data_IF_914707312185
#
_entry.id   IF_914707312185
#
_cell.length_a   1.000
_cell.length_b   1.000
_cell.length_c   1.000
_cell.angle_alpha   90.00
_cell.angle_beta   90.00
_cell.angle_gamma   90.00
#
_symmetry.space_group_name_H-M   'P 1'
#
loop_
_entity.id
_entity.type
_entity.pdbx_description
1 polymer ?
#
# COMPACT_ATOMS: atom_id res chain seq x y z
N UNK A 1 2.70 -65.75 -58.45
CA UNK A 1 2.11 -64.66 -59.11
C UNK A 1 2.44 -63.54 -59.12
N UNK A 2 3.38 -62.41 -59.14
CA UNK A 2 3.93 -61.97 -60.51
C UNK A 2 2.91 -60.37 -60.99
N UNK A 3 3.43 -59.34 -60.87
CA UNK A 3 3.39 -58.37 -61.12
C UNK A 3 2.59 -57.05 -60.90
N UNK A 4 2.83 -55.91 -61.04
CA UNK A 4 3.88 -55.37 -61.43
C UNK A 4 3.59 -53.42 -61.45
N UNK A 5 4.54 -52.67 -61.54
CA UNK A 5 4.75 -51.17 -61.64
C UNK A 5 3.77 -50.41 -62.44
N UNK A 6 3.46 -49.12 -61.62
CA UNK A 6 2.85 -48.11 -62.27
C UNK A 6 2.80 -47.01 -61.28
N UNK A 7 4.28 -46.01 -61.66
CA UNK A 7 4.52 -44.79 -61.66
C UNK A 7 4.28 -43.69 -62.57
N UNK A 8 4.02 -42.19 -61.98
CA UNK A 8 3.86 -41.35 -62.62
C UNK A 8 2.25 -41.12 -63.34
N UNK A 9 1.36 -40.13 -62.77
CA UNK A 9 1.32 -38.79 -62.90
C UNK A 9 0.94 -37.51 -63.88
N UNK A 10 0.48 -36.40 -63.48
CA UNK A 10 0.48 -35.47 -64.62
C UNK A 10 -0.64 -35.47 -65.43
N UNK A 11 -1.94 -34.95 -65.55
CA UNK A 11 -2.09 -33.68 -66.27
C UNK A 11 -3.43 -33.85 -66.64
N UNK A 12 -3.73 -32.01 -66.48
CA UNK A 12 -4.53 -30.79 -67.39
C UNK A 12 -5.90 -31.07 -67.08
N UNK A 13 -6.41 -29.60 -67.10
CA UNK A 13 -7.28 -28.73 -67.36
C UNK A 13 -8.68 -29.08 -67.05
N UNK A 14 -9.34 -28.84 -65.74
CA UNK A 14 -10.23 -27.21 -65.72
C UNK A 14 -11.23 -26.60 -67.00
N UNK A 15 -12.44 -27.07 -66.34
CA UNK A 15 -13.35 -26.39 -66.63
C UNK A 15 -14.77 -26.09 -66.71
N UNK A 16 -15.72 -25.39 -66.02
CA UNK A 16 -16.77 -25.35 -65.55
C UNK A 16 -17.25 -25.84 -64.26
N UNK A 17 -17.04 -25.00 -62.91
CA UNK A 17 -17.25 -23.69 -62.74
C UNK A 17 -18.97 -24.09 -62.30
N UNK A 18 -19.56 -23.80 -61.10
CA UNK A 18 -20.69 -23.71 -60.32
C UNK A 18 -20.84 -23.41 -58.71
N UNK A 19 -20.30 -22.72 -58.16
CA UNK A 19 -20.38 -21.92 -56.83
C UNK A 19 -20.59 -22.88 -55.77
N UNK A 20 -19.22 -22.34 -54.98
CA UNK A 20 -19.89 -22.93 -53.27
C UNK A 20 -18.79 -22.15 -52.60
N UNK A 21 -18.92 -21.02 -52.15
CA UNK A 21 -18.51 -20.09 -51.44
C UNK A 21 -18.25 -20.70 -49.91
N UNK A 22 -17.66 -21.45 -49.78
CA UNK A 22 -16.91 -22.00 -48.65
C UNK A 22 -16.42 -21.51 -47.71
N UNK A 23 -16.84 -20.62 -46.64
CA UNK A 23 -16.72 -19.75 -45.62
C UNK A 23 -15.53 -20.09 -44.82
N UNK A 24 -14.23 -19.87 -44.94
CA UNK A 24 -13.49 -19.93 -43.86
C UNK A 24 -13.88 -19.58 -42.49
N UNK A 25 -13.94 -20.61 -41.36
CA UNK A 25 -14.29 -20.24 -40.25
C UNK A 25 -13.38 -19.07 -39.48
N UNK A 26 -14.11 -17.31 -39.42
CA UNK A 26 -13.10 -16.23 -39.38
C UNK A 26 -13.24 -16.90 -37.52
N UNK A 27 -11.86 -16.45 -37.55
CA UNK A 27 -11.65 -16.71 -36.01
C UNK A 27 -12.25 -15.19 -35.05
N UNK A 28 -14.02 -15.88 -34.71
CA UNK A 28 -14.14 -14.13 -34.56
C UNK A 28 -13.44 -14.27 -32.85
N UNK A 29 -13.05 -13.14 -32.97
CA UNK A 29 -12.24 -12.84 -31.51
C UNK A 29 -13.58 -12.32 -31.25
N UNK A 30 -14.06 -12.58 -29.64
CA UNK A 30 -14.97 -12.75 -28.51
C UNK A 30 -14.12 -11.75 -28.26
N UNK A 31 -15.48 -10.60 -28.83
CA UNK A 31 -15.59 -9.27 -28.01
C UNK A 31 -15.92 -9.51 -26.52
N UNK A 32 -14.47 -9.87 -25.72
CA UNK A 32 -14.68 -9.59 -24.42
C UNK A 32 -15.43 -8.25 -23.77
N UNK A 33 -16.74 -8.22 -23.62
CA UNK A 33 -17.31 -7.26 -22.97
C UNK A 33 -16.35 -6.74 -22.09
N UNK A 34 -16.08 -5.43 -22.73
CA UNK A 34 -15.48 -4.77 -21.85
C UNK A 34 -16.07 -4.84 -20.36
N UNK A 35 -15.68 -5.57 -19.26
CA UNK A 35 -16.35 -4.99 -17.96
C UNK A 35 -15.97 -3.87 -17.31
N UNK A 36 -17.36 -2.97 -17.17
CA UNK A 36 -17.21 -1.20 -16.67
C UNK A 36 -17.12 -1.26 -15.21
N UNK A 37 -15.63 -0.76 -15.08
CA UNK A 37 -15.31 -0.65 -13.65
C UNK A 37 -15.79 0.58 -13.32
N UNK A 38 -17.11 0.52 -12.48
CA UNK A 38 -17.78 1.67 -11.98
C UNK A 38 -17.41 2.14 -10.54
N UNK A 39 -16.95 2.59 -10.20
CA UNK A 39 -16.54 2.94 -8.89
C UNK A 39 -17.90 3.63 -8.10
N UNK A 40 -18.71 3.18 -7.15
CA UNK A 40 -19.55 3.94 -6.18
C UNK A 40 -19.07 4.70 -5.25
N UNK A 41 -19.36 5.92 -4.98
CA UNK A 41 -18.52 6.68 -3.86
C UNK A 41 -20.10 6.35 -2.39
N UNK A 42 -19.96 7.06 -1.24
CA UNK A 42 -20.90 7.12 -0.29
C UNK A 42 -21.70 7.78 -0.89
N UNK A 43 -21.68 8.81 -1.63
CA UNK A 43 -22.26 10.04 -1.76
C UNK A 43 -23.24 9.99 -3.62
N UNK A 44 -23.01 8.84 -4.19
CA UNK A 44 -23.72 8.23 -5.45
C UNK A 44 -22.98 8.83 -6.33
N UNK A 45 -22.01 9.08 -6.54
CA UNK A 45 -20.79 9.39 -7.83
C UNK A 45 -20.48 8.09 -7.86
N UNK A 46 -20.78 8.05 -9.35
CA UNK A 46 -19.90 6.67 -10.02
C UNK A 46 -18.52 6.84 -10.90
N UNK A 47 -17.25 6.67 -10.58
CA UNK A 47 -16.40 7.39 -11.31
C UNK A 47 -15.99 5.92 -12.18
N UNK A 48 -15.97 5.72 -13.80
CA UNK A 48 -15.48 4.93 -14.65
C UNK A 48 -14.29 4.66 -15.10
N UNK A 49 -13.23 3.97 -14.11
CA UNK A 49 -11.95 3.91 -14.91
C UNK A 49 -11.73 3.84 -16.26
N UNK A 50 -12.15 2.72 -16.94
CA UNK A 50 -11.79 2.66 -18.26
C UNK A 50 -12.40 3.76 -19.15
N UNK A 51 -12.87 4.79 -19.39
CA UNK A 51 -12.95 6.02 -19.06
C UNK A 51 -11.97 7.35 -19.26
N UNK A 52 -10.99 7.04 -17.95
CA UNK A 52 -9.78 8.08 -17.80
C UNK A 52 -8.93 7.29 -18.67
N UNK A 53 -8.39 8.71 -19.86
CA UNK A 53 -7.51 8.78 -20.64
C UNK A 53 -6.28 10.03 -19.84
N UNK A 54 -5.30 9.03 -19.46
CA UNK A 54 -4.01 10.06 -19.11
C UNK A 54 -4.03 11.16 -19.93
N UNK A 55 -3.44 12.50 -19.92
CA UNK A 55 -2.88 13.00 -21.24
C UNK A 55 -1.65 12.98 -21.53
N UNK A 56 -1.15 13.37 -22.96
CA UNK A 56 0.34 13.06 -23.34
C UNK A 56 1.38 13.69 -22.01
N UNK A 57 2.19 13.16 -21.80
CA UNK A 57 3.19 13.48 -20.90
C UNK A 57 4.28 14.27 -21.81
N UNK A 58 4.58 15.60 -21.18
CA UNK A 58 5.17 16.10 -22.09
C UNK A 58 6.71 16.96 -20.74
N UNK A 59 7.72 15.72 -21.18
CA UNK A 59 8.91 15.61 -20.23
C UNK A 59 10.11 16.91 -20.51
N UNK A 60 9.90 17.57 -20.28
CA UNK A 60 11.18 18.21 -20.45
C UNK A 60 12.67 18.18 -19.56
N UNK A 61 13.53 17.40 -20.41
CA UNK A 61 14.93 16.42 -19.99
C UNK A 61 16.00 18.08 -19.46
N UNK A 62 15.71 18.96 -19.80
CA UNK A 62 16.72 20.04 -19.45
C UNK A 62 15.95 20.63 -18.27
N UNK A 63 14.67 20.16 -17.54
CA UNK A 63 14.49 20.78 -16.27
C UNK A 63 15.39 20.23 -14.89
N UNK A 64 16.19 20.94 -14.62
CA UNK A 64 16.63 21.36 -13.20
C UNK A 64 15.93 20.28 -12.47
N UNK A 65 17.00 19.22 -11.61
CA UNK A 65 16.84 18.18 -10.87
C UNK A 65 16.68 18.90 -9.30
N UNK A 66 15.62 18.55 -8.76
CA UNK A 66 15.41 18.81 -7.09
C UNK A 66 15.07 17.59 -6.08
N UNK A 67 15.97 18.64 -4.89
CA UNK A 67 16.14 17.05 -4.33
C UNK A 67 14.75 17.18 -3.17
N UNK A 68 14.19 16.21 -3.49
CA UNK A 68 13.16 15.63 -2.57
C UNK A 68 13.65 15.22 -0.97
N UNK A 69 12.98 16.20 -0.14
CA UNK A 69 13.16 16.18 1.20
C UNK A 69 12.35 15.35 2.10
N UNK A 70 11.28 15.97 1.18
CA UNK A 70 9.99 15.46 1.96
C UNK A 70 8.78 14.36 1.54
N UNK A 71 7.62 13.67 1.71
CA UNK A 71 7.06 13.03 0.92
C UNK A 71 5.68 14.23 -0.24
N UNK A 72 5.63 13.57 -1.07
CA UNK A 72 4.81 13.94 -1.85
C UNK A 72 3.43 14.98 -1.81
N UNK A 73 2.70 15.45 -1.20
CA UNK A 73 1.13 15.66 -1.42
C UNK A 73 0.70 16.33 -2.53
N UNK A 74 -0.65 16.13 -2.62
CA UNK A 74 -1.24 17.03 -3.68
C UNK A 74 -2.05 17.92 -2.66
N UNK A 75 -2.01 18.21 -1.56
CA UNK A 75 -2.99 18.75 -0.66
C UNK A 75 -1.71 19.79 0.07
N UNK A 76 -2.38 21.38 0.07
CA UNK A 76 -1.61 21.85 1.08
C UNK A 76 -1.61 21.72 2.11
N UNK A 77 -0.32 22.05 2.89
CA UNK A 77 -0.09 21.82 4.68
C UNK A 77 -1.45 22.38 5.03
N UNK A 78 -2.37 21.60 5.43
CA UNK A 78 -2.74 22.34 6.63
C UNK A 78 -2.38 22.98 7.83
N UNK A 79 -2.38 24.44 8.12
CA UNK A 79 -0.93 25.27 8.86
C UNK A 79 -0.95 24.85 10.18
N UNK A 80 -1.18 23.33 10.36
CA UNK A 80 -1.12 23.07 11.52
C UNK A 80 -0.25 22.16 12.51
N UNK A 81 0.45 21.60 11.27
CA UNK A 81 1.77 20.54 11.76
C UNK A 81 3.25 20.79 11.34
N UNK A 82 4.12 21.12 11.83
CA UNK A 82 5.46 21.37 11.45
C UNK A 82 5.59 20.23 10.78
N UNK A 83 4.66 19.41 10.33
CA UNK A 83 5.21 18.47 9.15
C UNK A 83 5.53 19.06 7.48
N UNK A 84 6.92 18.60 7.31
CA UNK A 84 7.58 19.48 6.01
C UNK A 84 6.91 18.59 5.22
N UNK A 85 6.02 18.62 4.03
CA UNK A 85 5.49 18.16 2.90
C UNK A 85 5.98 18.20 1.59
N UNK A 86 6.27 18.11 0.82
CA UNK A 86 6.23 18.59 -0.58
C UNK A 86 5.47 18.28 -1.47
N UNK A 87 4.48 19.97 -1.87
CA UNK A 87 3.61 20.06 -2.01
C UNK A 87 3.45 19.77 -3.21
N UNK A 88 2.62 19.35 -4.62
CA UNK A 88 2.05 19.05 -5.75
C UNK A 88 0.90 19.48 -5.78
N UNK A 89 0.22 20.10 -7.10
CA UNK A 89 -0.69 20.52 -7.29
C UNK A 89 -1.70 19.40 -7.25
N UNK A 90 -2.57 19.55 -6.71
CA UNK A 90 -3.79 18.96 -7.18
C UNK A 90 -4.34 17.96 -8.74
N UNK A 91 -4.49 16.93 -8.76
CA UNK A 91 -4.84 15.87 -10.36
C UNK A 91 -3.16 15.63 -10.53
N UNK A 92 -2.36 16.21 -10.14
CA UNK A 92 -1.11 15.63 -10.56
C UNK A 92 -0.67 14.37 -10.68
N UNK A 93 0.54 14.34 -11.69
CA UNK A 93 0.70 12.90 -12.19
C UNK A 93 2.29 12.39 -11.79
N UNK A 94 2.55 11.76 -10.75
CA UNK A 94 3.43 11.08 -10.79
C UNK A 94 4.02 10.22 -11.12
N UNK A 95 5.41 9.82 -12.29
CA UNK A 95 5.61 9.07 -12.99
C UNK A 95 7.16 8.43 -12.51
N UNK A 96 7.25 7.46 -12.20
CA UNK A 96 8.89 6.70 -11.78
C UNK A 96 9.37 6.10 -12.93
N UNK A 97 10.08 6.75 -13.67
CA UNK A 97 11.02 6.47 -15.19
C UNK A 97 11.94 5.27 -14.71
N UNK A 98 12.37 4.21 -15.36
CA UNK A 98 13.32 3.27 -15.27
C UNK A 98 14.86 3.93 -15.34
N UNK A 99 14.67 4.85 -15.53
CA UNK A 99 15.72 5.86 -15.08
C UNK A 99 16.67 6.25 -13.88
N UNK A 100 15.49 5.80 -13.19
CA UNK A 100 15.64 6.22 -11.37
C UNK A 100 15.47 7.73 -11.32
N UNK A 101 14.48 8.48 -12.03
CA UNK A 101 14.01 10.10 -11.67
C UNK A 101 12.36 9.52 -11.54
N UNK A 102 11.98 10.25 -10.45
CA UNK A 102 10.57 10.52 -10.49
C UNK A 102 10.27 11.74 -11.18
N UNK A 103 9.20 12.08 -12.25
CA UNK A 103 9.00 12.62 -12.65
C UNK A 103 7.19 13.29 -12.07
N UNK A 104 6.80 14.81 -12.02
CA UNK A 104 5.63 15.10 -11.53
C UNK A 104 5.35 15.57 -13.19
N UNK A 105 4.15 15.27 -13.20
CA UNK A 105 3.51 16.69 -13.99
C UNK A 105 2.34 17.02 -13.89
N UNK A 106 1.66 18.46 -14.28
CA UNK A 106 0.22 18.64 -13.82
C UNK A 106 -0.65 17.45 -14.73
N UNK A 107 -1.88 18.42 -14.43
CA UNK A 107 -3.01 17.06 -14.93
C UNK A 107 -3.47 17.42 -16.47
N UNK A 108 -2.56 18.47 -17.38
CA UNK A 108 -2.37 18.49 -18.31
C UNK A 108 -1.43 18.17 -19.21
N UNK A 109 -0.53 17.41 -18.39
CA UNK A 109 0.88 16.33 -18.34
C UNK A 109 1.94 17.40 -18.91
N UNK A 110 1.64 18.51 -18.49
CA UNK A 110 3.22 19.17 -18.44
C UNK A 110 4.67 19.07 -17.52
N UNK A 111 5.23 18.60 -17.42
CA UNK A 111 6.28 18.57 -16.58
C UNK A 111 6.43 19.17 -15.22
N UNK A 112 6.31 19.41 -14.37
CA UNK A 112 6.58 20.45 -13.14
C UNK A 112 7.74 20.29 -12.44
N UNK A 113 7.60 19.12 -12.28
CA UNK A 113 9.24 18.24 -10.98
C UNK A 113 9.80 17.75 -11.67
N UNK A 114 11.57 17.51 -11.69
CA UNK A 114 11.95 16.50 -11.88
C UNK A 114 13.15 15.77 -10.44
N UNK A 115 13.15 14.58 -9.99
CA UNK A 115 13.65 14.62 -8.70
C UNK A 115 14.63 13.09 -9.21
N UNK A 116 15.99 12.76 -9.21
CA UNK A 116 16.19 11.49 -8.84
C UNK A 116 15.95 10.85 -7.43
N UNK A 117 15.48 9.74 -7.47
CA UNK A 117 15.38 8.79 -6.44
C UNK A 117 16.35 8.51 -5.23
N UNK A 118 17.03 8.33 -5.88
CA UNK A 118 18.68 8.08 -5.32
C UNK A 118 19.09 9.51 -4.11
N UNK A 119 18.89 10.66 -4.68
CA UNK A 119 19.31 11.72 -4.09
C UNK A 119 18.02 12.07 -3.07
N UNK A 120 16.82 11.64 -3.01
CA UNK A 120 15.70 11.94 -2.61
C UNK A 120 15.88 11.75 -0.80
N UNK A 121 16.03 12.01 0.11
CA UNK A 121 15.96 11.99 1.58
C UNK A 121 15.00 11.12 1.73
N UNK A 122 15.63 10.03 2.68
CA UNK A 122 14.40 8.81 3.27
C UNK A 122 13.76 9.17 3.99
N UNK A 123 12.74 8.66 4.11
CA UNK A 123 11.26 8.46 4.96
C UNK A 123 11.10 7.05 5.68
N UNK A 124 10.74 7.05 6.68
CA UNK A 124 10.18 6.02 7.35
C UNK A 124 8.91 5.68 7.07
N UNK A 125 8.31 4.15 6.22
CA UNK A 125 7.35 3.48 6.49
C UNK A 125 7.12 2.32 7.08
N UNK A 126 5.44 2.21 7.43
CA UNK A 126 5.86 0.79 7.98
C UNK A 126 6.43 -0.75 6.69
N UNK A 127 6.86 -0.32 5.98
CA UNK A 127 8.08 -1.68 5.39
C UNK A 127 9.03 -0.77 5.18
N UNK A 128 9.77 -0.15 6.16
CA UNK A 128 10.94 0.36 5.51
C UNK A 128 11.32 2.10 5.14
N UNK A 129 12.79 2.25 5.04
CA UNK A 129 13.11 3.39 4.82
C UNK A 129 12.67 3.77 3.14
N UNK A 130 11.89 4.29 2.79
CA UNK A 130 11.57 4.49 1.06
C UNK A 130 12.23 5.98 0.66
N UNK A 131 12.70 6.29 -0.69
CA UNK A 131 13.08 7.79 -0.72
C UNK A 131 11.51 8.35 -0.73
N UNK A 132 11.49 9.78 -0.44
CA UNK A 132 10.65 10.76 -0.40
C UNK A 132 9.57 10.77 -1.68
N UNK A 133 10.57 10.72 -2.74
CA UNK A 133 9.65 10.33 -4.24
C UNK A 133 8.43 9.40 -4.19
N UNK A 134 8.99 8.17 -3.43
CA UNK A 134 8.20 7.11 -3.52
C UNK A 134 6.96 7.06 -2.20
N UNK A 135 6.37 7.84 -1.92
CA UNK A 135 5.81 8.60 -0.43
C UNK A 135 4.78 9.50 -0.35
N UNK A 136 3.20 9.55 -0.75
CA UNK A 136 2.82 10.33 -0.81
C UNK A 136 1.50 10.28 0.59
N UNK A 137 2.02 11.68 1.30
CA UNK A 137 0.09 11.74 1.84
C UNK A 137 -0.44 12.35 0.91
N UNK A 138 -1.98 11.80 1.35
CA UNK A 138 -3.22 12.19 0.60
C UNK A 138 -4.23 12.81 1.55
N UNK A 139 -5.37 13.63 1.43
CA UNK A 139 -6.28 13.94 2.41
C UNK A 139 -6.81 12.68 3.03
N UNK A 140 -7.19 12.68 4.70
CA UNK A 140 -8.24 11.67 5.22
C UNK A 140 -9.63 11.57 4.34
N UNK A 141 -10.01 10.02 4.04
CA UNK A 141 -11.52 9.69 3.52
C UNK A 141 -10.17 9.47 1.62
N UNK A 142 -9.68 9.39 1.52
CA UNK A 142 -8.94 9.24 -0.07
C UNK A 142 -9.57 8.04 -0.52
N UNK A 143 -9.82 8.00 -1.74
CA UNK A 143 -9.91 6.53 -2.24
C UNK A 143 -8.50 5.69 -3.03
N UNK A 144 -7.47 5.10 -2.87
CA UNK A 144 -6.31 4.78 -3.64
C UNK A 144 -7.05 3.35 -4.41
N UNK A 145 -6.45 3.52 -5.53
CA UNK A 145 -7.30 2.15 -6.27
C UNK A 145 -6.09 2.58 -7.39
N UNK A 146 -5.92 0.60 -7.78
CA UNK A 146 -4.87 -0.02 -8.86
C UNK A 146 -5.66 -0.44 -9.79
N UNK A 147 -5.45 -0.35 -10.63
CA UNK A 147 -5.77 -0.65 -12.66
C UNK A 147 -4.30 -0.73 -12.87
N UNK A 148 -3.96 -2.13 -13.45
CA UNK A 148 -2.86 -2.12 -14.30
C UNK A 148 -1.98 -1.58 -13.36
N UNK A 149 -0.73 -0.69 -13.87
CA UNK A 149 0.44 -0.59 -13.76
C UNK A 149 0.44 0.86 -13.19
N UNK A 150 -1.31 1.12 -13.01
CA UNK A 150 -1.53 2.51 -12.18
C UNK A 150 -2.39 2.76 -11.38
N UNK A 151 -1.94 3.81 -10.52
CA UNK A 151 -3.07 4.37 -8.88
C UNK A 151 -3.31 5.65 -9.13
N UNK A 152 -4.59 5.44 -8.77
CA UNK A 152 -5.51 6.56 -8.71
C UNK A 152 -5.78 7.11 -7.92
N UNK A 153 -6.03 8.48 -7.07
CA UNK A 153 -5.95 8.45 -5.92
C UNK A 153 -7.27 9.66 -6.45
N UNK A 154 -8.60 9.51 -5.62
CA UNK A 154 -9.79 10.48 -5.13
C UNK A 154 -9.95 10.71 -4.02
N UNK A 155 -10.74 12.37 -3.86
CA UNK A 155 -11.10 12.67 -2.84
C UNK A 155 -12.37 13.21 -2.91
N UNK A 156 -13.08 13.36 -2.15
CA UNK A 156 -14.58 13.77 -2.30
C UNK A 156 -15.03 13.77 -3.80
N UNK A 157 -14.58 12.99 -5.20
CA UNK A 157 -15.04 11.80 -5.97
C UNK A 157 -14.04 13.00 -7.22
N UNK A 158 -13.30 13.75 -6.57
CA UNK A 158 -12.24 14.02 -7.66
C UNK A 158 -10.69 13.56 -7.43
N UNK A 159 -10.44 13.28 -8.83
CA UNK A 159 -8.97 12.76 -9.46
C UNK A 159 -7.92 13.58 -9.06
N UNK A 160 -7.15 13.34 -7.60
CA UNK A 160 -6.25 14.63 -7.11
C UNK A 160 -5.01 14.03 -7.13
N UNK A 161 -4.62 12.69 -7.55
CA UNK A 161 -3.25 12.22 -7.84
C UNK A 161 -3.58 10.83 -8.54
N UNK A 162 -2.81 11.21 -9.55
CA UNK A 162 -1.95 9.39 -10.51
C UNK A 162 -0.87 9.17 -10.20
N UNK A 163 -0.59 8.12 -10.38
CA UNK A 163 0.75 7.37 -10.24
C UNK A 163 1.18 6.45 -11.38
N UNK A 164 2.07 6.48 -12.20
CA UNK A 164 2.56 5.43 -12.94
C UNK A 164 4.29 4.79 -12.43
N UNK A 165 4.53 3.89 -12.79
CA UNK A 165 6.05 3.22 -12.59
C UNK A 165 6.04 2.67 -13.74
N UNK A 166 7.04 2.66 -14.01
CA UNK A 166 8.38 1.78 -15.45
C UNK A 166 8.77 0.94 -14.37
N UNK A 167 9.41 0.97 -13.32
CA UNK A 167 11.07 0.78 -12.15
C UNK A 167 10.23 -0.29 -11.71
N UNK A 168 11.22 -1.49 -12.34
CA UNK A 168 11.12 -3.03 -11.50
C UNK A 168 10.74 -3.09 -10.61
N UNK A 169 10.18 -4.27 -9.23
CA UNK A 169 10.15 -3.94 -8.08
C UNK A 169 11.08 -3.87 -7.42
N UNK A 170 12.12 -4.59 -8.35
CA UNK A 170 13.84 -4.94 -7.64
C UNK A 170 14.84 -3.48 -7.38
N UNK A 171 14.27 -2.85 -8.19
CA UNK A 171 14.81 -1.43 -8.24
C UNK A 171 14.25 -0.25 -6.62
N UNK A 172 13.09 -0.27 -6.19
CA UNK A 172 12.80 0.13 -4.97
C UNK A 172 12.83 -0.77 -3.93
N UNK A 173 13.29 -1.85 -4.22
CA UNK A 173 14.13 -2.85 -2.83
C UNK A 173 15.73 -2.44 -2.62
N UNK A 174 15.92 -1.57 -4.22
CA UNK A 174 17.82 -1.55 -3.85
C UNK A 174 17.86 -0.33 -3.14
N UNK A 175 16.84 1.09 -3.42
CA UNK A 175 16.69 1.84 -2.69
C UNK A 175 16.82 2.36 -1.26
N UNK A 176 15.72 0.93 -1.07
CA UNK A 176 15.37 0.68 0.71
C UNK A 176 16.89 0.50 1.36
N UNK A 177 17.38 -0.42 0.78
CA UNK A 177 18.36 -0.72 1.34
C UNK A 177 20.24 -0.10 1.54
N UNK A 178 20.41 1.38 0.85
CA UNK A 178 21.56 2.02 0.71
C UNK A 178 22.23 3.50 1.25
N UNK A 179 20.95 3.48 2.28
CA UNK A 179 21.57 4.70 2.98
C UNK A 179 21.60 4.31 4.87
N UNK A 180 20.48 3.66 4.89
CA UNK A 180 20.06 3.43 6.22
C UNK A 180 20.31 1.96 7.09
N UNK A 181 20.85 1.17 6.14
CA UNK A 181 21.62 -0.23 6.64
C UNK A 181 22.01 -0.43 7.49
N UNK A 182 23.01 0.48 7.11
CA UNK A 182 24.06 0.56 7.48
C UNK A 182 24.36 1.25 8.91
N UNK A 183 23.39 1.12 10.12
CA UNK A 183 23.89 1.62 11.18
C UNK A 183 23.76 0.17 11.76
N UNK A 184 23.30 -0.92 11.61
CA UNK A 184 23.66 -2.08 12.42
C UNK A 184 22.56 -2.52 13.06
N UNK A 185 21.43 -1.68 12.84
CA UNK A 185 20.16 -1.70 13.96
C UNK A 185 19.41 -3.28 12.89
N UNK A 186 18.49 -3.61 13.35
CA UNK A 186 17.43 -4.55 13.19
C UNK A 186 16.77 -3.78 12.49
N UNK A 187 15.53 -4.20 11.61
CA UNK A 187 15.01 -3.79 10.98
C UNK A 187 13.53 -4.90 10.23
N UNK A 188 12.56 -4.64 10.56
CA UNK A 188 10.95 -5.37 10.40
C UNK A 188 10.15 -5.67 11.37
N UNK A 189 9.47 -6.38 11.30
CA UNK A 189 8.73 -7.01 12.23
C UNK A 189 9.46 -7.58 13.70
N UNK A 190 9.21 -7.09 14.87
CA UNK A 190 9.77 -7.97 15.62
C UNK A 190 9.38 -8.45 16.63
N UNK A 191 7.55 -8.38 16.76
CA UNK A 191 7.04 -9.34 17.45
C UNK A 191 5.34 -9.16 16.76
N UNK A 192 4.58 -10.44 16.73
CA UNK A 192 3.20 -10.15 16.25
C UNK A 192 2.91 -11.63 16.53
N UNK A 193 1.32 -11.81 16.59
CA UNK A 193 0.05 -12.49 16.07
C UNK A 193 -0.86 -12.17 14.75
N UNK A 194 -0.72 -13.54 14.71
CA UNK A 194 -1.02 -13.83 13.03
C UNK A 194 -1.72 -14.77 12.27
N UNK A 195 -2.66 -14.92 11.68
CA UNK A 195 -3.41 -15.99 10.88
C UNK A 195 -3.68 -15.76 9.36
N UNK A 196 -3.55 -17.03 8.73
CA UNK A 196 -4.12 -16.96 7.23
C UNK A 196 -5.73 -17.16 7.53
N UNK A 197 -6.14 -16.40 6.58
CA UNK A 197 -7.87 -16.33 6.76
C UNK A 197 -8.44 -16.70 5.72
N UNK A 198 -9.13 -17.89 5.07
CA UNK A 198 -9.68 -17.75 3.58
C UNK A 198 -10.72 -17.01 3.31
N UNK A 199 -11.38 -15.92 3.95
CA UNK A 199 -11.77 -14.95 3.94
C UNK A 199 -12.19 -13.90 4.88
N UNK A 200 -12.38 -12.36 4.80
CA UNK A 200 -12.31 -11.83 5.61
C UNK A 200 -13.08 -10.68 5.14
N UNK A 201 -14.01 -9.92 6.28
CA UNK A 201 -14.37 -8.84 5.23
C UNK A 201 -14.67 -7.48 6.48
N UNK A 202 -14.02 -7.87 7.49
CA UNK A 202 -13.60 -7.33 8.49
C UNK A 202 -12.51 -7.55 9.51
N UNK A 203 -11.53 -7.00 10.19
CA UNK A 203 -10.58 -6.96 11.42
C UNK A 203 -10.63 -5.30 12.04
N UNK A 204 -11.10 -5.32 13.57
CA UNK A 204 -11.09 -4.51 14.11
C UNK A 204 -10.53 -4.72 15.45
N UNK A 205 -9.99 -3.70 16.04
CA UNK A 205 -8.84 -3.92 17.50
C UNK A 205 -8.68 -2.56 18.11
N UNK A 206 -8.74 -2.79 19.77
CA UNK A 206 -8.58 -1.51 20.23
C UNK A 206 -7.29 -2.18 20.38
N UNK A 207 -6.65 -0.70 21.25
CA UNK A 207 -5.43 -0.35 21.98
C UNK A 207 -4.87 0.47 22.56
N UNK A 208 -4.34 0.98 23.88
CA UNK A 208 -3.77 1.96 24.00
C UNK A 208 -2.17 2.14 23.61
N UNK A 209 -2.01 3.41 23.17
CA UNK A 209 -1.13 4.12 22.86
C UNK A 209 -0.04 3.70 23.98
N UNK A 210 0.85 2.84 23.83
CA UNK A 210 1.83 2.32 24.94
C UNK A 210 3.14 4.00 24.79
N UNK A 211 3.45 3.93 26.46
CA UNK A 211 4.83 4.41 26.78
C UNK A 211 5.71 4.99 25.68
N UNK A 212 6.11 6.28 24.98
CA UNK A 212 7.07 6.00 24.32
C UNK A 212 8.74 5.36 24.34
N UNK A 213 9.28 4.98 23.27
CA UNK A 213 10.39 4.93 23.08
C UNK A 213 11.54 5.84 24.63
N UNK A 214 11.79 4.89 25.52
CA UNK A 214 13.32 5.58 26.24
C UNK A 214 14.00 6.92 25.02
N UNK A 215 14.72 6.17 24.13
CA UNK A 215 15.08 6.62 23.29
C UNK A 215 15.11 7.87 23.02
N UNK A 216 16.33 8.61 22.82
CA UNK A 216 16.03 9.86 22.33
C UNK A 216 17.03 10.15 20.74
N UNK A 217 17.54 9.07 20.09
CA UNK A 217 18.09 9.15 18.72
C UNK A 217 16.71 8.89 17.72
N UNK A 218 17.73 9.66 16.94
CA UNK A 218 16.72 10.08 15.57
C UNK A 218 16.27 8.93 14.54
N UNK A 219 15.29 9.20 13.80
CA UNK A 219 15.48 8.06 12.73
C UNK A 219 15.36 6.32 12.73
N UNK A 220 14.69 6.21 14.07
CA UNK A 220 13.93 4.77 15.04
C UNK A 220 12.97 4.64 14.96
N UNK A 221 12.04 4.44 13.50
CA UNK A 221 10.86 4.63 13.56
C UNK A 221 10.21 3.72 14.42
N UNK A 222 8.89 3.44 15.01
CA UNK A 222 8.50 2.23 15.54
C UNK A 222 6.99 2.19 14.87
N UNK A 223 6.56 1.20 15.03
CA UNK A 223 5.12 1.16 13.94
C UNK A 223 4.10 -0.35 15.00
N UNK A 224 3.25 0.34 15.22
CA UNK A 224 2.11 -0.31 15.93
C UNK A 224 0.74 -0.60 15.18
N UNK A 225 -0.11 -1.66 14.77
CA UNK A 225 -1.21 -1.71 14.34
C UNK A 225 -1.44 -3.27 13.94
N UNK A 226 -2.86 -3.17 13.85
CA UNK A 226 -3.74 -4.41 12.94
C UNK A 226 -3.56 -4.16 11.89
N UNK A 227 -3.47 -5.20 10.94
CA UNK A 227 -3.40 -5.17 9.28
C UNK A 227 -4.10 -6.57 8.77
N UNK A 228 -4.33 -6.17 7.25
CA UNK A 228 -4.58 -7.55 6.62
C UNK A 228 -3.60 -7.12 5.29
N UNK A 229 -2.62 -8.56 4.83
CA UNK A 229 -1.90 -8.47 3.67
C UNK A 229 -1.94 -9.54 3.43
N UNK A 230 -1.40 -9.61 1.94
CA UNK A 230 -1.30 -10.93 0.92
C UNK A 230 -0.58 -11.56 1.39
N UNK A 231 -0.42 -13.05 1.44
CA UNK A 231 0.31 -14.32 1.81
C UNK A 231 1.51 -13.98 1.36
N UNK A 232 1.79 -13.35 -0.03
CA UNK A 232 3.09 -13.45 -0.51
C UNK A 232 3.67 -12.17 0.14
N UNK A 233 3.75 -11.30 0.72
CA UNK A 233 3.51 -10.31 1.89
C UNK A 233 3.45 -9.27 0.53
N UNK A 234 3.33 -8.85 -0.75
CA UNK A 234 3.19 -7.92 -1.92
C UNK A 234 2.29 -6.66 -1.59
N UNK A 235 1.55 -7.01 -0.46
CA UNK A 235 0.36 -5.70 -0.45
C UNK A 235 -0.02 -5.56 1.29
N UNK A 236 -0.26 -4.57 1.93
CA UNK A 236 -0.74 -4.34 3.12
C UNK A 236 -1.66 -2.94 3.50
N UNK A 237 -2.62 -3.54 4.06
CA UNK A 237 -3.68 -2.18 4.61
C UNK A 237 -3.78 -2.33 5.84
N UNK A 238 -3.77 -1.00 6.56
CA UNK A 238 -3.70 -1.10 7.86
C UNK A 238 -3.28 0.18 8.54
N UNK A 239 -4.37 0.47 9.28
CA UNK A 239 -4.40 1.71 10.92
C UNK A 239 -3.27 1.65 11.20
N UNK A 240 -2.17 2.51 11.60
CA UNK A 240 -0.84 2.35 12.04
C UNK A 240 -0.77 3.80 13.05
N UNK A 241 -0.15 3.41 14.15
CA UNK A 241 0.18 4.36 15.33
C UNK A 241 1.54 3.92 15.06
N UNK A 242 2.61 5.49 14.91
CA UNK A 242 3.40 5.77 14.56
C UNK A 242 4.78 6.48 15.51
N UNK A 243 5.82 6.38 15.62
CA UNK A 243 6.28 6.91 16.46
C UNK A 243 7.76 7.21 16.24
N UNK A 244 8.51 8.27 16.34
CA UNK A 244 9.61 8.62 15.21
C UNK A 244 10.17 9.03 14.25
N UNK A 245 9.15 9.05 13.35
CA UNK A 245 9.39 9.57 12.28
C UNK A 245 10.34 10.98 11.99
N UNK A 246 11.35 10.52 10.79
CA UNK A 246 11.65 11.78 10.62
C UNK A 246 11.33 13.11 10.00
N UNK A 247 10.16 12.90 9.67
CA UNK A 247 9.31 13.96 9.55
C UNK A 247 7.79 14.25 10.99
N UNK A 248 7.43 13.74 11.81
CA UNK A 248 6.88 14.11 12.92
C UNK A 248 7.99 13.96 14.01
N UNK A 249 9.35 13.62 14.10
CA UNK A 249 9.77 13.66 15.43
C UNK A 249 9.10 12.42 16.46
N UNK A 250 9.55 13.16 17.87
CA UNK A 250 10.03 12.15 18.94
C UNK A 250 8.19 12.19 19.63
N UNK A 251 6.99 11.85 18.84
CA UNK A 251 5.73 11.88 19.74
C UNK A 251 5.07 10.69 18.60
N UNK A 252 4.13 10.14 19.33
CA UNK A 252 3.03 9.25 18.32
C UNK A 252 2.37 10.15 17.45
N UNK A 253 1.79 9.52 16.01
CA UNK A 253 1.12 9.75 15.50
C UNK A 253 -0.14 8.97 14.81
N UNK A 254 -1.10 9.02 15.01
CA UNK A 254 -2.11 7.90 13.69
C UNK A 254 -2.12 8.18 12.47
N UNK A 255 -2.17 7.44 11.72
CA UNK A 255 -2.80 7.06 10.17
C UNK A 255 -2.99 6.66 9.53
N UNK A 256 -3.50 5.94 8.30
CA UNK A 256 -3.98 4.58 7.66
C UNK A 256 -2.58 4.60 6.46
N UNK A 257 -2.14 3.38 6.25
CA UNK A 257 -1.37 3.25 5.09
C UNK A 257 -2.36 2.25 4.36
N UNK A 258 -2.09 2.42 2.87
CA UNK A 258 -1.70 1.05 2.19
C UNK A 258 -0.29 0.90 0.94
N UNK A 259 0.32 -0.10 0.97
CA UNK A 259 1.33 -0.55 0.73
C UNK A 259 1.35 -1.43 -0.27
N UNK A 260 2.07 -1.49 -1.34
CA UNK A 260 2.36 -2.51 -2.49
C UNK A 260 3.35 -2.72 -2.88
N UNK A 261 4.01 -3.73 -3.18
CA UNK A 261 5.44 -3.20 -3.68
C UNK A 261 5.20 -3.36 -5.22
N UNK A 262 6.68 -2.55 -5.66
CA UNK A 262 6.62 -1.69 -6.70
C UNK A 262 6.53 -0.28 -6.75
N UNK A 263 5.08 0.00 -5.95
CA UNK A 263 4.14 1.11 -5.87
C UNK A 263 4.59 2.10 -4.95
N UNK A 264 3.92 3.23 -4.75
CA UNK A 264 4.15 4.56 -3.83
C UNK A 264 2.95 3.69 -3.10
N UNK A 265 4.22 4.23 -1.58
CA UNK A 265 3.43 4.16 -0.50
C UNK A 265 2.40 5.10 -0.04
N UNK A 266 1.00 5.37 -0.04
CA UNK A 266 0.03 5.78 0.16
C UNK A 266 -0.39 6.15 1.54
N UNK A 267 -0.19 7.03 2.51
CA UNK A 267 -0.95 7.01 4.07
C UNK A 267 -1.59 8.46 3.86
N UNK A 268 -2.82 8.74 4.61
CA UNK A 268 -4.10 9.70 4.78
C UNK A 268 -2.90 10.46 5.39
N UNK A 269 -3.43 11.35 6.42
CA UNK A 269 -3.27 12.22 6.89
C UNK A 269 -3.02 11.80 8.26
N UNK A 270 -2.58 12.55 9.04
CA UNK A 270 -1.52 12.70 10.57
C UNK A 270 -2.74 12.79 12.03
N UNK A 271 -3.06 12.48 12.87
CA UNK A 271 -3.36 12.62 13.88
C UNK A 271 -2.50 12.90 14.99
N UNK A 272 -2.48 13.60 16.00
CA UNK A 272 -1.63 13.10 16.82
C UNK A 272 -1.94 12.85 18.18
N UNK A 273 -1.11 11.78 19.01
CA UNK A 273 -1.66 10.70 19.87
C UNK A 273 -0.58 11.05 21.04
N UNK A 274 -1.68 10.89 22.13
CA UNK A 274 -1.12 11.19 23.65
C UNK A 274 -0.58 9.44 23.83
N UNK A 275 0.03 9.02 24.46
CA UNK A 275 0.52 8.18 25.65
C UNK A 275 -0.61 7.94 26.24
N UNK A 276 -0.97 6.35 26.44
CA UNK A 276 -2.07 5.95 27.17
C UNK A 276 -3.29 6.55 26.35
N UNK A 277 -4.01 7.12 25.47
CA UNK A 277 -4.95 7.61 24.57
C UNK A 277 -5.77 5.86 23.96
N UNK A 278 -6.57 5.79 23.94
CA UNK A 278 -7.22 4.50 23.23
C UNK A 278 -7.68 4.58 22.16
N UNK A 279 -7.28 3.73 21.22
CA UNK A 279 -7.09 3.56 19.64
C UNK A 279 -7.88 2.87 19.38
N UNK A 280 -8.58 2.85 18.18
CA UNK A 280 -9.26 1.93 17.23
C UNK A 280 -8.88 1.47 15.73
N UNK A 281 -8.50 0.65 15.63
CA UNK A 281 -7.95 0.56 14.28
C UNK A 281 -9.12 -0.44 13.80
N UNK A 282 -9.85 -0.19 12.27
CA UNK A 282 -10.78 -0.73 11.79
C UNK A 282 -10.24 -0.65 10.04
N UNK A 283 -10.86 -2.05 9.82
CA UNK A 283 -10.82 -2.64 8.99
C UNK A 283 -11.99 -3.39 8.40
N UNK A 284 -12.40 -2.44 6.86
CA UNK A 284 -14.29 -3.00 6.93
C UNK A 284 -14.02 -2.95 5.10
N UNK A 285 -14.28 -4.02 4.91
CA UNK A 285 -14.81 -4.07 2.67
C UNK A 285 -16.14 -3.84 2.66
N UNK A 286 -16.12 -2.79 1.90
CA UNK A 286 -17.04 -2.23 1.15
C UNK A 286 -17.06 -3.13 0.06
N UNK A 287 -18.63 -4.09 -0.09
CA UNK A 287 -18.53 -4.25 -1.38
C UNK A 287 -19.20 -3.24 -2.53
N UNK A 288 -19.57 -1.92 -2.01
CA UNK A 288 -20.13 -1.41 -3.12
C UNK A 288 -18.52 -0.91 -3.91
N UNK A 289 -17.82 -0.10 -3.05
CA UNK A 289 -16.93 0.25 -3.62
C UNK A 289 -15.67 -0.57 -3.95
N UNK A 290 -15.70 -1.79 -3.82
CA UNK A 290 -14.47 -3.04 -4.21
C UNK A 290 -13.48 -2.48 -3.04
N UNK A 291 -13.65 -1.90 -1.73
CA UNK A 291 -12.17 -1.55 -1.11
C UNK A 291 -12.32 -1.88 0.28
N UNK A 292 -11.00 -1.83 0.90
CA UNK A 292 -10.81 -1.86 2.17
C UNK A 292 -11.03 -0.53 2.90
N UNK A 293 -12.03 0.11 3.43
CA UNK A 293 -12.12 1.21 4.75
C UNK A 293 -10.89 1.06 5.66
N UNK A 294 -10.22 1.64 5.73
CA UNK A 294 -9.36 1.66 6.81
C UNK A 294 -9.64 2.85 7.65
N UNK A 295 -9.66 2.77 9.20
CA UNK A 295 -9.83 3.94 10.05
C UNK A 295 -8.86 3.61 10.93
N UNK A 296 -8.18 4.55 11.42
CA UNK A 296 -7.73 5.02 12.66
C UNK A 296 -8.19 6.47 13.53
N UNK A 297 -8.71 5.86 14.70
CA UNK A 297 -9.35 6.54 15.59
C UNK A 297 -9.06 6.62 17.05
N UNK A 298 -8.94 7.87 17.48
CA UNK A 298 -8.63 8.16 19.00
C UNK A 298 -9.96 8.54 19.53
N UNK A 299 -10.40 7.37 20.06
CA UNK A 299 -11.50 7.09 21.39
C UNK A 299 -11.18 8.26 22.27
N UNK A 300 -10.45 8.59 22.90
CA UNK A 300 -9.81 9.63 23.55
C UNK A 300 -10.46 10.89 23.46
N UNK A 301 -9.84 11.46 22.89
CA UNK A 301 -10.53 12.75 21.94
C UNK A 301 -11.14 13.09 20.95
N UNK A 302 -11.45 11.77 19.95
CA UNK A 302 -12.38 11.53 19.34
C UNK A 302 -12.33 12.14 17.80
N UNK A 303 -10.81 12.38 17.71
CA UNK A 303 -10.32 12.34 15.87
C UNK A 303 -9.77 11.37 15.42
N UNK A 304 -10.03 10.69 14.47
CA UNK A 304 -9.69 9.82 13.51
C UNK A 304 -9.18 10.35 11.72
N UNK A 305 -8.57 9.25 11.56
CA UNK A 305 -8.23 9.33 10.11
C UNK A 305 -8.76 8.21 9.00
N UNK A 306 -8.49 8.12 8.03
CA UNK A 306 -9.48 7.19 6.72
C UNK A 306 -8.59 7.17 5.61
N UNK A 307 -8.72 5.57 5.48
CA UNK A 307 -8.12 5.53 3.58
C UNK A 307 -9.05 4.60 3.01
N UNK A 308 -9.25 4.69 1.85
CA UNK A 308 -10.11 3.77 0.87
C UNK A 308 -8.60 2.93 -0.05
N UNK A 309 -8.62 1.75 0.01
CA UNK A 309 -8.02 1.09 -0.68
C UNK A 309 -8.66 -0.76 -1.40
N UNK A 310 -8.20 -0.88 -2.48
CA UNK A 310 -7.65 -1.93 -2.88
C UNK A 310 -6.73 -2.89 -3.34
N UNK A 311 -5.70 -2.69 -3.08
CA UNK A 311 -5.16 -3.17 -2.67
C UNK A 311 -4.38 -4.41 -1.87
N UNK A 312 -5.20 -4.80 -1.22
CA UNK A 312 -5.53 -6.32 -0.59
C UNK A 312 -6.89 -6.89 -1.05
N UNK A 313 -6.77 -7.97 -1.40
CA UNK A 313 -8.19 -8.73 -1.83
C UNK A 313 -9.17 -9.51 -0.11
N UNK A 314 -10.07 -9.84 0.08
CA UNK A 314 -10.91 -9.94 0.95
C UNK A 314 -10.73 -11.35 0.90
N UNK A 315 -10.30 -12.55 0.57
CA UNK A 315 -9.65 -13.62 0.00
C UNK A 315 -8.22 -14.25 -0.04
N UNK A 316 -7.68 -15.59 0.80
CA UNK A 316 -7.00 -15.90 1.12
C UNK A 316 -5.80 -14.59 1.31
N UNK A 317 -6.14 -14.05 2.67
CA UNK A 317 -4.97 -12.96 3.20
C UNK A 317 -4.15 -13.59 4.92
N UNK A 318 -3.25 -12.57 5.14
CA UNK A 318 -3.08 -12.90 6.37
C UNK A 318 -3.89 -11.59 7.07
N UNK A 319 -4.24 -11.89 8.58
CA UNK A 319 -4.19 -11.05 9.45
C UNK A 319 -3.52 -11.13 10.62
N UNK A 320 -2.65 -9.69 10.71
CA UNK A 320 -1.92 -9.59 11.87
C UNK A 320 -2.20 -8.33 13.35
N UNK A 321 -1.48 -8.28 13.89
CA UNK A 321 -0.87 -7.57 15.03
C UNK A 321 -0.03 -7.33 15.88
N UNK A 322 0.90 -6.03 15.08
CA UNK A 322 2.13 -6.31 14.81
C UNK A 322 2.71 -5.22 16.04
N UNK A 323 3.80 -5.27 16.53
CA UNK A 323 5.30 -4.28 16.60
C UNK A 323 6.09 -3.99 15.49
N UNK A 324 6.50 -3.42 14.37
CA UNK A 324 7.66 -2.96 13.67
C UNK A 324 8.37 -2.04 14.36
N UNK A 325 9.57 -2.41 14.11
CA UNK A 325 10.90 -1.37 13.92
C UNK A 325 11.88 -1.24 13.08
N UNK A 326 12.50 0.12 13.10
CA UNK A 326 13.57 0.10 11.96
C UNK A 326 14.75 0.88 12.74
N UNK A 327 16.25 0.49 12.47
CA UNK A 327 17.56 0.49 13.07
C UNK A 327 17.35 0.26 14.48
N UNK A 328 16.57 -0.36 15.40
CA UNK A 328 16.68 -1.04 16.05
C UNK A 328 18.12 -1.51 16.58
N UNK A 329 18.11 -0.91 17.63
CA UNK A 329 19.58 -1.57 18.59
C UNK A 329 19.73 -1.99 19.67
N UNK A 330 18.43 -1.44 20.27
CA UNK A 330 18.17 -2.25 21.65
C UNK A 330 17.15 -1.70 22.15
N UNK A 331 16.70 -1.93 23.84
CA UNK A 331 15.72 -2.23 24.39
C UNK A 331 15.23 -0.71 24.43
N UNK A 332 16.02 0.34 24.68
CA UNK A 332 15.59 1.72 24.62
C UNK A 332 14.63 2.31 23.48
N UNK A 333 14.93 1.02 22.09
CA UNK A 333 14.06 1.94 20.89
C UNK A 333 12.84 1.91 20.84
N UNK A 334 12.07 0.38 21.55
CA UNK A 334 10.78 -0.20 21.42
C UNK A 334 9.99 0.35 22.30
N UNK A 335 8.46 0.90 22.33
CA UNK A 335 7.76 1.57 23.40
C UNK A 335 7.60 0.31 24.49
N UNK A 336 6.99 0.74 25.37
CA UNK A 336 5.97 -0.15 26.43
C UNK A 336 5.31 -1.22 25.70
N UNK A 337 4.95 -2.09 26.51
CA UNK A 337 4.19 -3.59 26.36
C UNK A 337 2.31 -3.01 25.59
N UNK A 338 2.31 -3.54 24.48
CA UNK A 338 1.52 -3.01 23.60
C UNK A 338 -0.18 -4.10 24.26
N UNK A 339 -1.02 -3.95 24.28
CA UNK A 339 -2.57 -4.84 24.62
C UNK A 339 -3.49 -4.82 23.99
N UNK A 340 -3.35 -5.25 22.54
CA UNK A 340 -4.71 -5.62 21.45
C UNK A 340 -5.79 -6.12 22.43
N UNK A 341 -7.14 -5.30 22.10
CA UNK A 341 -8.67 -6.40 22.88
C UNK A 341 -9.36 -6.05 22.15
N UNK A 342 -10.38 -6.49 22.41
CA UNK A 342 -12.14 -6.40 21.57
C UNK A 342 -11.68 -7.05 20.14
N UNK A 343 -10.80 -7.62 20.33
CA UNK A 343 -10.21 -8.13 18.63
C UNK A 343 -11.70 -8.54 17.64
N UNK A 344 -12.48 -8.24 16.56
CA UNK A 344 -12.97 -8.74 15.89
C UNK A 344 -12.90 -8.92 14.53
N UNK A 345 -13.35 -10.11 14.18
CA UNK A 345 -13.14 -11.26 12.70
C UNK A 345 -14.51 -11.38 12.34
N UNK A 346 -14.35 -10.98 10.56
CA UNK A 346 -16.23 -11.43 10.23
C UNK A 346 -16.08 -11.54 8.79
N UNK A 347 -16.81 -12.06 8.39
CA UNK A 347 -16.97 -12.29 7.13
C UNK A 347 -18.34 -12.24 6.66
N UNK A 348 -18.83 -10.78 6.27
CA UNK A 348 -20.31 -10.80 5.66
C UNK A 348 -21.06 -10.40 6.97
N UNK A 349 -20.53 -9.70 7.91
CA UNK A 349 -20.91 -9.33 9.18
C UNK A 349 -20.99 -10.66 10.26
N UNK A 350 -20.30 -12.24 10.08
CA UNK A 350 -20.91 -13.71 10.41
C UNK A 350 -19.58 -13.08 11.62
N UNK A 351 -18.97 -13.23 12.84
CA UNK A 351 -17.91 -13.62 13.24
C UNK A 351 -17.28 -14.74 12.33
N UNK A 352 -15.83 -15.32 12.16
CA UNK A 352 -15.01 -16.01 11.90
C UNK A 352 -14.28 -16.78 12.91
N UNK A 353 -14.01 -17.86 12.89
CA UNK A 353 -12.69 -18.54 13.70
C UNK A 353 -11.72 -18.23 12.91
N UNK A 354 -10.91 -17.65 13.50
CA UNK A 354 -9.60 -17.28 14.18
C UNK A 354 -8.51 -17.77 15.66
N UNK A 355 -7.56 -18.48 15.04
CA UNK A 355 -6.43 -18.71 16.16
C UNK A 355 -5.24 -18.42 15.97
N UNK A 356 -4.84 -17.59 16.57
CA UNK A 356 -3.85 -16.74 16.11
C UNK A 356 -2.42 -17.66 16.44
N UNK A 357 -1.11 -17.39 15.98
CA UNK A 357 -0.09 -17.95 15.53
C UNK A 357 0.63 -16.69 16.51
N UNK A 358 1.81 -16.88 17.59
CA UNK A 358 3.18 -15.87 17.85
C UNK A 358 4.50 -16.08 17.18
N UNK A 359 4.48 -14.88 16.95
CA UNK A 359 6.20 -14.62 16.38
C UNK A 359 6.62 -13.69 16.94
N UNK A 360 8.28 -13.76 16.95
CA UNK A 360 9.20 -13.03 17.70
C UNK A 360 10.66 -13.19 17.00
N UNK A 361 10.45 -12.15 16.59
CA UNK A 361 12.20 -12.07 15.67
C UNK A 361 13.21 -12.54 16.67
N UNK A 362 13.91 -13.69 16.22
CA UNK A 362 15.32 -14.16 17.01
C UNK A 362 16.23 -13.38 16.93
N UNK A 363 16.14 -12.42 15.63
CA UNK A 363 17.28 -11.67 15.42
C UNK A 363 17.15 -10.40 15.95
N UNK A 364 16.51 -9.60 16.65
CA UNK A 364 16.19 -8.76 17.12
C UNK A 364 17.02 -8.31 18.09
N UNK A 365 17.63 -7.16 18.81
CA UNK A 365 18.66 -7.18 19.80
C UNK A 365 17.76 -6.67 20.98
N UNK A 366 16.66 -7.08 21.10
CA UNK A 366 16.03 -7.04 22.13
C UNK A 366 15.65 -7.97 23.26
N UNK A 367 15.73 -8.06 24.60
CA UNK A 367 15.49 -9.18 25.53
C UNK A 367 13.42 -8.80 26.22
N UNK A 368 12.83 -9.50 26.37
CA UNK A 368 11.78 -9.74 27.64
C UNK A 368 10.88 -9.80 26.30
N UNK A 369 10.95 -10.13 25.04
CA UNK A 369 10.08 -10.42 24.01
C UNK A 369 9.06 -11.25 24.58
N UNK A 370 7.92 -11.14 24.16
CA UNK A 370 6.79 -12.06 24.39
C UNK A 370 5.47 -11.88 23.37
N UNK A 371 4.98 -12.73 23.39
CA UNK A 371 3.63 -12.47 22.66
C UNK A 371 2.32 -13.18 23.01
N UNK A 372 1.44 -12.65 24.05
CA UNK A 372 0.87 -13.81 25.33
C UNK A 372 -0.53 -13.30 24.38
N UNK A 373 -1.14 -14.40 24.83
CA UNK A 373 -2.61 -14.86 24.09
C UNK A 373 -3.47 -14.50 25.43
N UNK A 374 -4.00 -13.78 26.17
CA UNK A 374 -4.91 -13.66 27.17
C UNK A 374 -6.19 -14.24 26.42
N UNK A 375 -6.67 -14.55 25.07
CA UNK A 375 -8.09 -14.63 24.65
C UNK A 375 -7.68 -14.87 23.25
N UNK A 376 -7.06 -15.86 23.01
CA UNK A 376 -7.13 -16.01 21.45
C UNK A 376 -8.39 -16.57 20.58
N UNK A 377 -8.59 -16.05 19.86
CA UNK A 377 -8.37 -14.72 19.33
C UNK A 377 -8.55 -13.37 19.33
N UNK A 378 -8.90 -13.03 20.50
CA UNK A 378 -10.28 -11.78 20.84
C UNK A 378 -8.87 -10.39 21.50
N UNK A 379 -8.00 -11.19 22.14
CA UNK A 379 -6.86 -10.50 23.36
C UNK A 379 -5.18 -10.65 22.98
N UNK A 380 -4.69 -9.92 22.48
CA UNK A 380 -3.12 -10.32 22.51
C UNK A 380 -1.80 -9.17 23.60
N UNK A 381 -1.18 -9.31 24.24
CA UNK A 381 0.00 -8.24 24.39
C UNK A 381 1.12 -8.61 23.76
N UNK A 382 1.78 -8.07 23.22
CA UNK A 382 2.94 -7.66 22.72
C UNK A 382 4.07 -7.19 23.78
N UNK A 383 4.68 -8.13 24.61
CA UNK A 383 5.65 -7.17 25.36
C UNK A 383 6.83 -7.39 25.14
N UNK A 384 6.97 -6.04 25.00
CA UNK A 384 8.17 -5.56 24.34
C UNK A 384 9.21 -5.26 25.14
N UNK A 385 10.32 -4.73 24.91
CA UNK A 385 12.04 -4.75 25.52
C UNK A 385 11.58 -3.84 27.15
N UNK A 386 10.17 -2.70 26.92
CA UNK A 386 9.89 -1.82 28.14
C UNK A 386 8.57 -1.91 29.26
#
# INVERSE_FOLDING_TARGET
MKRKTGIRAFSLLLALLLVSVGVVPAVVFDERDEELFSLSFEEGNTVNLNGMKLPELQTDYSQEQVIITAELSPVESSGTSDLTIHEIPSGSIIYHTMDGITRVYSSDGKQILSAVDSMAKKVATPRGFRPATFVSQVPSGSHVIHQDDVTYVFHNGDLILTVLSDQPREYNESLQRNEYMDVGGFNGWIEYAYKNVPQITQFDAYWKAPTCPPSSEFAEPVFLFNGIRTPDETAIVQPVLEYNQPITGQYWTGCCWTLKDGMQDIHSDRITISTGDTLKGELHWSSTSGQWYIQISDITTGEAMSLWSDYVPTTNVQVDVTLEGWNIDGNSDVPGDTRFYDMVYKNNGNSISVNLYRYIASSAPLTGLNVEFISNPTEVVLHTAN
#
